data_IF_890237553220
#
_entry.id   IF_890237553220
#
_cell.length_a   1.000
_cell.length_b   1.000
_cell.length_c   1.000
_cell.angle_alpha   90.00
_cell.angle_beta   90.00
_cell.angle_gamma   90.00
#
_symmetry.space_group_name_H-M   'P 1'
#
loop_
_entity.id
_entity.type
_entity.pdbx_description
1 polymer ?
#
# COMPACT_ATOMS: atom_id res chain seq x y z
N UNK A 1 -9.49 -3.31 11.56
CA UNK A 1 -9.02 -2.29 11.50
C UNK A 1 -10.42 -1.46 11.04
N UNK A 2 -11.04 -0.42 11.61
CA UNK A 2 -12.37 0.51 10.99
C UNK A 2 -11.87 1.81 9.75
N UNK A 3 -12.93 2.04 9.28
CA UNK A 3 -12.74 3.06 8.21
C UNK A 3 -12.06 4.03 8.57
N UNK A 4 -12.45 4.42 9.79
CA UNK A 4 -11.11 5.77 10.22
C UNK A 4 -9.86 5.34 10.20
N UNK A 5 -9.36 4.41 10.73
CA UNK A 5 -7.82 3.77 10.73
C UNK A 5 -7.52 3.92 9.37
N UNK A 6 -8.42 3.04 8.05
CA UNK A 6 -7.68 2.87 6.70
C UNK A 6 -7.42 4.39 6.29
N UNK A 7 -8.62 5.21 6.43
CA UNK A 7 -8.42 6.90 6.12
C UNK A 7 -7.52 7.54 6.45
N UNK A 8 -6.97 7.21 7.99
CA UNK A 8 -5.79 7.75 8.37
C UNK A 8 -4.30 7.21 7.84
N UNK A 9 -4.41 5.78 7.46
CA UNK A 9 -3.23 5.30 7.16
C UNK A 9 -2.72 5.81 5.74
N UNK A 10 -4.34 5.67 4.67
CA UNK A 10 -4.25 6.25 3.78
C UNK A 10 -3.99 7.66 2.94
N UNK A 11 -3.79 8.49 4.04
CA UNK A 11 -3.67 10.06 4.49
C UNK A 11 -2.43 10.11 4.52
N UNK A 12 -1.78 8.95 5.85
CA UNK A 12 -0.46 9.10 5.97
C UNK A 12 0.57 8.76 4.60
N UNK A 13 0.35 7.92 4.09
CA UNK A 13 0.67 7.64 2.81
C UNK A 13 0.55 8.42 1.88
N UNK A 14 -0.10 9.35 1.82
CA UNK A 14 -0.31 10.93 0.78
C UNK A 14 0.67 11.72 1.04
N UNK A 15 0.67 11.83 2.74
CA UNK A 15 1.87 13.12 3.11
C UNK A 15 1.31 13.43 4.09
N UNK A 16 0.29 13.31 4.62
CA UNK A 16 -0.62 13.97 5.52
C UNK A 16 0.13 13.65 7.15
N UNK A 17 0.58 14.69 7.29
CA UNK A 17 1.90 14.89 9.12
C UNK A 17 0.52 14.85 10.11
N UNK A 18 -0.50 15.06 10.06
CA UNK A 18 -1.39 15.83 11.08
C UNK A 18 -0.93 16.53 11.59
N UNK A 19 -0.75 18.09 11.59
CA UNK A 19 -0.26 19.00 12.31
C UNK A 19 -0.87 19.52 12.88
N UNK A 20 -2.33 19.58 12.56
CA UNK A 20 -3.07 20.70 13.79
C UNK A 20 -4.01 19.25 14.39
N UNK A 21 -4.30 19.08 15.56
CA UNK A 21 -5.61 18.74 16.09
C UNK A 21 -7.12 18.51 15.82
N UNK A 22 -7.15 17.10 15.26
CA UNK A 22 -8.34 17.01 14.84
C UNK A 22 -8.83 17.95 13.46
N UNK A 23 -7.64 17.87 12.61
CA UNK A 23 -7.87 18.40 10.91
C UNK A 23 -7.69 16.58 10.52
N UNK A 24 -9.21 17.30 9.51
CA UNK A 24 -8.65 15.72 8.48
C UNK A 24 -8.35 15.87 7.29
N UNK A 25 -7.65 14.48 6.94
CA UNK A 25 -7.01 14.56 5.85
C UNK A 25 -8.08 15.40 4.60
N UNK A 26 -7.29 16.14 3.55
CA UNK A 26 -8.07 16.55 2.46
C UNK A 26 -7.85 15.72 1.48
N UNK A 27 -9.43 16.06 0.53
CA UNK A 27 -9.48 15.13 -0.84
C UNK A 27 -8.30 14.95 -1.69
N UNK A 28 -7.25 15.51 -1.87
CA UNK A 28 -5.59 15.41 -2.83
C UNK A 28 -4.77 14.74 -1.84
N UNK A 29 -4.95 14.72 -0.62
CA UNK A 29 -3.93 13.57 -0.21
C UNK A 29 -4.75 12.25 0.44
N UNK A 30 -5.89 12.23 0.27
CA UNK A 30 -6.69 10.75 -0.20
C UNK A 30 -6.01 10.41 -0.94
N UNK A 31 -6.45 10.94 -2.25
CA UNK A 31 -6.17 10.62 -3.64
C UNK A 31 -4.58 10.33 -3.82
N UNK A 32 -3.55 11.14 -3.31
CA UNK A 32 -1.57 10.60 -3.57
C UNK A 32 -2.06 9.34 -2.82
N UNK A 33 -2.32 9.23 -1.77
CA UNK A 33 -2.47 8.41 -1.09
C UNK A 33 -2.91 6.77 -1.35
N UNK A 34 -3.87 7.01 -2.46
CA UNK A 34 -4.36 5.97 -3.35
C UNK A 34 -3.87 5.57 -4.12
N UNK A 35 -3.47 6.76 -4.86
CA UNK A 35 -2.30 6.38 -6.41
C UNK A 35 -1.00 5.32 -5.37
N UNK A 36 -0.39 6.16 -4.54
CA UNK A 36 0.79 5.10 -3.90
C UNK A 36 0.46 3.74 -3.41
N UNK A 37 -0.82 3.55 -2.79
CA UNK A 37 -1.57 2.35 -2.41
C UNK A 37 -1.31 1.47 -3.82
N UNK A 38 -1.97 1.50 -4.74
CA UNK A 38 -2.08 1.25 -6.05
C UNK A 38 -0.72 0.69 -6.56
N UNK A 39 0.36 0.99 -6.34
CA UNK A 39 1.57 1.04 -7.01
C UNK A 39 2.29 0.11 -6.44
N UNK A 40 2.05 -0.03 -4.47
CA UNK A 40 2.17 -0.70 -3.78
C UNK A 40 1.94 -1.99 -4.01
N UNK A 41 0.26 -2.16 -4.06
CA UNK A 41 -0.19 -2.97 -4.58
C UNK A 41 0.33 -4.22 -5.68
N UNK A 42 0.71 -3.27 -6.89
CA UNK A 42 1.67 -3.85 -8.16
C UNK A 42 3.12 -4.23 -7.83
N UNK A 43 3.22 -3.70 -7.32
CA UNK A 43 5.21 -4.16 -6.89
C UNK A 43 4.78 -5.43 -6.29
N UNK A 44 3.84 -6.13 -4.99
CA UNK A 44 3.59 -6.58 -4.55
C UNK A 44 3.48 -8.02 -5.41
N UNK A 45 2.36 -7.60 -6.01
CA UNK A 45 2.08 -8.99 -7.22
C UNK A 45 3.06 -9.10 -8.23
N UNK A 46 3.73 -8.47 -8.67
CA UNK A 46 4.94 -8.43 -9.68
C UNK A 46 5.88 -9.48 -8.29
N UNK A 47 6.40 -8.73 -7.09
CA UNK A 47 7.39 -9.28 -6.73
C UNK A 47 6.51 -10.88 -6.10
N UNK A 48 5.95 -11.40 -6.33
CA UNK A 48 5.07 -12.77 -5.83
C UNK A 48 5.22 -13.72 -7.02
N UNK A 49 4.87 -13.22 -8.36
CA UNK A 49 5.11 -13.68 -9.42
C UNK A 49 6.76 -14.10 -9.86
N UNK A 50 7.89 -13.31 -9.07
CA UNK A 50 8.83 -14.15 -9.39
C UNK A 50 9.42 -14.72 -7.99
N UNK A 51 8.88 -14.84 -6.56
CA UNK A 51 9.05 -15.65 -5.47
C UNK A 51 8.44 -17.02 -5.75
N UNK A 52 7.61 -17.22 -6.78
CA UNK A 52 6.99 -18.35 -6.73
C UNK A 52 7.37 -19.17 -8.13
N UNK A 53 7.88 -18.13 -8.93
CA UNK A 53 8.97 -18.45 -9.94
C UNK A 53 10.26 -19.30 -9.43
N UNK A 54 11.16 -18.56 -8.72
CA UNK A 54 12.06 -19.27 -8.12
C UNK A 54 11.32 -20.54 -7.26
N UNK A 55 10.64 -20.61 -6.17
CA UNK A 55 10.32 -21.72 -5.40
C UNK A 55 10.49 -22.83 -6.17
N UNK A 56 9.61 -22.52 -7.79
CA UNK A 56 9.28 -24.05 -8.51
C UNK A 56 10.03 -24.09 -8.95
N UNK A 57 11.31 -23.62 -9.30
CA UNK A 57 12.63 -23.75 -10.15
C UNK A 57 13.57 -24.54 -9.09
N UNK A 58 13.55 -24.00 -7.51
CA UNK A 58 14.44 -25.07 -7.21
C UNK A 58 13.88 -26.38 -6.21
N UNK A 59 12.88 -27.02 -7.27
CA UNK A 59 12.66 -28.16 -6.89
C UNK A 59 12.20 -29.13 -7.73
N UNK A 60 13.27 -29.06 -8.78
CA UNK A 60 13.45 -30.32 -9.92
C UNK A 60 12.75 -31.90 -9.13
N UNK A 61 11.90 -32.40 -9.62
CA UNK A 61 11.23 -33.60 -9.51
C UNK A 61 12.34 -34.46 -9.10
N UNK A 62 12.46 -34.99 -7.82
CA UNK A 62 13.01 -36.34 -7.26
C UNK A 62 12.19 -37.70 -7.38
#
# INVERSE_FOLDING_TARGET
MTIGEYVTQLARLGGWLNRAKGARPGWIVLWRGQVKLMELLDYERAREKVRTRIRNRSSPEM
#
